data_IF_042207387672
#
_entry.id   IF_042207387672
#
_cell.length_a   1.000
_cell.length_b   1.000
_cell.length_c   1.000
_cell.angle_alpha   90.00
_cell.angle_beta   90.00
_cell.angle_gamma   90.00
#
_symmetry.space_group_name_H-M   'P 1'
#
loop_
_entity.id
_entity.type
_entity.pdbx_description
1 polymer ?
#
# COMPACT_ATOMS: atom_id res chain seq x y z
N UNK A 1 16.94 15.73 14.51
CA UNK A 1 17.75 14.76 13.44
C UNK A 1 17.03 14.69 12.07
N UNK A 2 17.94 15.42 11.78
CA UNK A 2 17.80 15.58 10.33
C UNK A 2 18.03 13.82 9.56
N UNK A 3 16.70 13.14 9.38
CA UNK A 3 16.92 11.95 8.84
C UNK A 3 17.40 12.27 7.28
N UNK A 4 18.01 12.21 6.89
CA UNK A 4 18.90 12.54 5.43
C UNK A 4 18.15 11.28 4.89
N UNK A 5 17.31 11.17 3.99
CA UNK A 5 16.36 10.30 3.01
C UNK A 5 16.97 11.42 1.31
N UNK A 6 17.10 9.77 0.77
CA UNK A 6 17.42 10.02 -1.04
C UNK A 6 16.50 10.33 -1.76
N UNK A 7 15.09 9.81 -1.18
CA UNK A 7 13.91 9.62 -2.06
C UNK A 7 12.96 9.41 -0.62
N UNK A 8 11.60 9.58 -0.78
CA UNK A 8 10.16 9.64 -0.15
C UNK A 8 9.08 9.11 -0.99
N UNK A 9 8.71 7.40 -1.03
CA UNK A 9 7.53 7.36 -1.65
C UNK A 9 6.77 6.97 -1.02
N UNK A 10 5.41 8.04 -1.73
CA UNK A 10 4.06 7.83 -0.95
C UNK A 10 3.10 6.76 -1.55
N UNK A 11 2.75 5.84 -0.44
CA UNK A 11 1.72 4.58 -1.03
C UNK A 11 0.71 4.46 -0.50
N UNK A 12 -0.20 4.00 -1.18
CA UNK A 12 -1.30 3.69 -0.17
C UNK A 12 -2.04 2.39 0.03
N UNK A 13 -2.73 2.11 1.07
CA UNK A 13 -3.01 0.53 1.21
C UNK A 13 -4.01 0.82 1.71
N UNK A 14 -4.81 -0.33 1.03
CA UNK A 14 -6.28 -0.24 0.94
C UNK A 14 -6.89 -2.26 0.84
N UNK A 15 -7.72 -2.37 1.48
CA UNK A 15 -8.91 -3.51 1.55
C UNK A 15 -10.03 -3.63 2.43
N UNK A 16 -10.43 -4.23 2.69
CA UNK A 16 -11.86 -4.60 3.24
C UNK A 16 -11.47 -4.73 5.08
N UNK A 17 -12.60 -3.99 5.25
CA UNK A 17 -12.41 -4.03 7.30
C UNK A 17 -12.19 -5.63 7.56
N UNK A 18 -10.94 -5.82 8.66
CA UNK A 18 -10.57 -6.68 9.49
C UNK A 18 -9.18 -7.61 8.34
N UNK A 19 -8.64 -7.05 7.24
CA UNK A 19 -8.10 -7.68 6.82
C UNK A 19 -6.59 -7.80 7.43
N UNK A 20 -6.20 -6.52 7.97
CA UNK A 20 -5.22 -6.91 8.90
C UNK A 20 -4.16 -5.41 8.40
N UNK A 21 -4.38 -4.41 7.51
CA UNK A 21 -3.92 -3.40 6.90
C UNK A 21 -3.05 -2.85 7.97
N UNK A 22 -3.83 -2.22 9.19
CA UNK A 22 -2.69 -1.57 10.13
C UNK A 22 -2.21 -2.54 10.41
N UNK A 23 -2.02 -3.60 10.90
CA UNK A 23 -1.62 -4.00 11.44
C UNK A 23 -0.18 -5.01 10.88
N UNK A 24 -0.42 -4.74 9.54
CA UNK A 24 0.90 -4.65 8.19
C UNK A 24 1.39 -3.70 8.55
N UNK A 25 0.99 -2.28 8.52
CA UNK A 25 1.83 -1.01 8.95
C UNK A 25 2.48 -1.26 10.19
N UNK A 26 1.52 -1.67 11.27
CA UNK A 26 2.03 -1.66 12.67
C UNK A 26 3.79 -2.45 12.84
N UNK A 27 3.77 -3.84 11.92
CA UNK A 27 4.35 -4.46 11.81
C UNK A 27 6.07 -3.83 11.01
N UNK A 28 5.40 -3.42 10.14
CA UNK A 28 6.59 -2.54 9.35
C UNK A 28 7.23 -1.70 9.81
N UNK A 29 6.42 -0.51 10.35
CA UNK A 29 7.14 0.51 11.46
C UNK A 29 8.16 -0.32 12.31
N UNK A 30 7.36 -0.79 13.52
CA UNK A 30 7.75 -1.08 14.81
C UNK A 30 7.93 -2.49 14.84
N UNK A 31 7.83 -3.54 14.09
CA UNK A 31 7.94 -4.87 14.51
C UNK A 31 6.75 -5.43 15.54
N UNK A 32 5.95 -4.79 15.36
CA UNK A 32 4.54 -4.61 16.41
C UNK A 32 3.43 -6.06 16.18
N UNK A 33 2.64 -6.26 16.84
CA UNK A 33 1.32 -6.76 16.12
C UNK A 33 0.41 -6.63 17.67
N UNK A 34 -0.83 -6.22 17.19
CA UNK A 34 -2.14 -5.98 17.68
C UNK A 34 -3.16 -6.44 17.63
N UNK A 35 -3.43 -7.78 18.44
CA UNK A 35 -4.55 -8.63 18.41
C UNK A 35 -5.93 -7.96 18.37
N UNK A 36 -5.45 -7.52 19.46
CA UNK A 36 -7.34 -6.35 20.21
C UNK A 36 -7.49 -4.96 18.75
N UNK A 37 -6.74 -5.05 17.67
CA UNK A 37 -6.91 -3.80 17.35
C UNK A 37 -8.37 -3.74 16.59
N UNK A 38 -8.77 -2.18 17.16
CA UNK A 38 -9.80 -2.10 16.63
C UNK A 38 -10.17 -1.17 15.55
N UNK A 39 -11.18 -1.22 14.98
CA UNK A 39 -11.87 -0.59 13.18
C UNK A 39 -11.11 0.66 13.70
N UNK A 40 -9.88 1.05 12.25
CA UNK A 40 -9.37 2.44 11.68
C UNK A 40 -10.71 3.16 11.83
N UNK A 41 -10.27 4.49 12.85
CA UNK A 41 -11.51 5.91 12.36
C UNK A 41 -10.98 6.41 11.38
N UNK A 42 -10.85 7.01 10.31
CA UNK A 42 -10.20 7.93 9.28
C UNK A 42 -9.65 7.42 8.43
N UNK A 43 -8.17 8.20 8.10
CA UNK A 43 -7.13 7.42 7.31
C UNK A 43 -6.10 8.85 8.20
N UNK A 44 -5.29 7.78 8.68
CA UNK A 44 -3.86 8.05 8.95
C UNK A 44 -2.48 8.03 8.50
N UNK A 45 -1.23 9.42 8.42
CA UNK A 45 -0.18 8.71 7.47
C UNK A 45 1.08 8.63 8.90
N UNK A 46 1.28 6.88 8.01
CA UNK A 46 2.24 6.45 8.66
C UNK A 46 3.70 6.91 7.84
N UNK A 47 4.76 6.90 8.76
CA UNK A 47 6.30 6.62 8.02
C UNK A 47 7.17 5.78 8.49
N UNK A 48 7.96 5.34 7.81
CA UNK A 48 9.18 4.23 8.04
C UNK A 48 10.45 4.43 7.23
N UNK A 49 10.98 3.53 6.92
CA UNK A 49 12.36 3.58 5.94
C UNK A 49 12.84 2.21 5.71
N UNK A 50 13.08 2.14 4.22
CA UNK A 50 13.82 1.03 3.55
C UNK A 50 15.51 1.20 2.99
N UNK A 51 15.53 0.51 2.66
CA UNK A 51 17.09 0.60 1.58
C UNK A 51 16.85 0.15 0.70
N UNK A 52 16.68 0.31 -0.76
CA UNK A 52 16.82 -0.30 -1.86
C UNK A 52 18.37 0.38 -2.98
N UNK A 53 19.05 -0.60 -3.16
CA UNK A 53 20.43 -0.28 -4.02
C UNK A 53 21.07 0.60 -2.84
N UNK A 54 21.33 0.50 -2.05
CA UNK A 54 22.24 1.56 -1.10
C UNK A 54 21.69 2.83 -0.82
N UNK A 55 20.22 3.07 -1.21
CA UNK A 55 19.65 4.24 -1.43
C UNK A 55 19.10 4.36 -0.12
N UNK A 56 18.71 5.08 1.00
CA UNK A 56 17.51 5.22 1.66
C UNK A 56 16.44 5.80 1.83
N UNK A 57 15.30 5.05 1.41
CA UNK A 57 13.85 5.83 1.17
C UNK A 57 13.25 5.51 2.08
N UNK A 58 12.84 6.92 2.43
CA UNK A 58 11.54 6.99 3.22
C UNK A 58 10.36 6.48 2.59
N UNK A 59 9.33 5.93 3.48
CA UNK A 59 7.84 5.25 3.12
C UNK A 59 6.56 5.87 3.48
N UNK A 60 5.89 6.86 3.13
CA UNK A 60 5.03 7.11 3.53
C UNK A 60 3.77 6.52 3.14
N UNK A 61 2.86 5.65 4.36
CA UNK A 61 1.97 4.79 4.25
C UNK A 61 0.53 5.88 4.65
N UNK A 62 -0.43 5.86 3.55
CA UNK A 62 -1.79 6.25 3.75
C UNK A 62 -2.44 5.01 4.43
N UNK A 63 -3.07 4.88 5.50
CA UNK A 63 -3.53 3.97 6.47
C UNK A 63 -4.99 4.31 6.42
N UNK A 64 -5.92 3.70 5.84
CA UNK A 64 -7.32 3.85 5.01
C UNK A 64 -8.31 2.63 6.36
N UNK A 65 -9.09 3.61 6.71
CA UNK A 65 -10.09 2.32 7.40
C UNK A 65 -11.41 2.17 6.29
N UNK A 66 -11.13 0.44 6.14
CA UNK A 66 -11.67 -0.29 5.58
C UNK A 66 -13.22 0.07 5.32
N UNK A 67 -14.00 1.08 5.80
CA UNK A 67 -15.30 1.33 5.36
C UNK A 67 -14.89 2.02 3.93
N UNK A 68 -15.89 1.67 3.13
CA UNK A 68 -16.31 2.42 2.07
C UNK A 68 -17.25 3.72 1.74
N UNK A 69 -17.33 3.81 3.12
CA UNK A 69 -18.26 4.91 3.84
C UNK A 69 -16.97 6.40 3.15
N UNK A 70 -15.77 6.17 3.35
CA UNK A 70 -15.04 7.06 3.06
C UNK A 70 -14.30 7.65 1.32
N UNK A 71 -14.90 7.17 0.73
CA UNK A 71 -15.17 7.49 -1.12
C UNK A 71 -15.21 9.15 -1.35
N UNK A 72 -15.30 10.00 -0.13
CA UNK A 72 -15.70 11.75 -0.59
C UNK A 72 -14.53 12.10 0.19
N UNK A 73 -14.01 11.55 1.09
CA UNK A 73 -12.33 12.39 1.27
C UNK A 73 -11.10 11.96 0.78
N UNK A 74 -10.81 11.03 0.23
CA UNK A 74 -9.86 9.99 -0.59
C UNK A 74 -9.56 10.82 -2.03
N UNK A 75 -10.01 11.54 -2.64
CA UNK A 75 -10.14 12.23 -4.04
C UNK A 75 -8.38 13.11 -3.88
N UNK A 76 -8.46 13.73 -2.95
CA UNK A 76 -7.30 14.72 -2.74
C UNK A 76 -5.84 13.74 -2.43
N UNK A 77 -6.11 12.74 -1.93
CA UNK A 77 -5.17 11.68 -1.28
C UNK A 77 -4.10 11.07 -2.47
N UNK A 78 -5.56 10.35 -3.45
CA UNK A 78 -5.31 9.48 -4.58
C UNK A 78 -3.85 10.63 -5.32
N UNK A 79 -4.48 11.60 -5.43
CA UNK A 79 -3.55 12.73 -6.75
C UNK A 79 -2.08 12.62 -6.37
N UNK A 80 -2.08 11.99 -5.04
CA UNK A 80 -0.31 11.85 -4.41
C UNK A 80 0.63 11.01 -4.21
N UNK A 81 -0.10 9.34 -4.17
CA UNK A 81 0.30 8.23 -4.04
C UNK A 81 1.06 7.64 -5.45
N UNK A 82 1.95 6.83 -5.36
CA UNK A 82 3.12 6.32 -6.84
C UNK A 82 2.97 5.13 -6.64
N UNK A 83 1.95 4.37 -5.86
CA UNK A 83 1.77 2.83 -5.84
C UNK A 83 0.44 2.13 -4.74
N UNK A 84 -0.16 1.49 -4.50
CA UNK A 84 -0.99 1.30 -3.63
C UNK A 84 -0.48 -0.92 -3.75
N UNK A 85 -0.82 -0.86 -2.18
CA UNK A 85 -1.13 -2.33 -1.83
C UNK A 85 -2.72 -3.00 -1.12
N UNK A 86 -2.94 -3.47 -2.34
CA UNK A 86 -4.38 -4.07 -2.15
C UNK A 86 -4.48 -5.09 -1.48
N UNK A 87 -4.62 -5.26 0.05
CA UNK A 87 -4.87 -6.56 0.89
C UNK A 87 -6.14 -7.02 1.24
N UNK A 88 -5.97 -8.38 1.13
CA UNK A 88 -7.12 -9.18 1.40
C UNK A 88 -6.54 -10.51 2.25
N UNK A 89 -7.85 -10.71 3.11
CA UNK A 89 -7.27 -11.93 4.07
C UNK A 89 -7.68 -13.22 3.13
N UNK A 90 -6.60 -14.17 3.61
CA UNK A 90 -6.34 -15.23 2.70
C UNK A 90 -7.65 -16.69 3.35
N UNK A 91 -8.03 -16.32 4.53
CA UNK A 91 -9.26 -16.89 5.20
C UNK A 91 -10.79 -16.48 4.74
N UNK A 92 -10.86 -15.50 4.04
CA UNK A 92 -12.07 -14.66 3.89
C UNK A 92 -12.01 -14.44 2.30
N UNK A 93 -12.98 -15.36 2.17
CA UNK A 93 -13.66 -15.40 0.45
C UNK A 93 -14.04 -13.74 0.09
N UNK A 94 -14.83 -13.05 0.56
CA UNK A 94 -15.23 -11.90 0.29
C UNK A 94 -14.42 -10.95 0.31
N UNK A 95 -13.56 -10.93 1.06
CA UNK A 95 -12.27 -10.01 0.99
C UNK A 95 -11.33 -10.12 -0.40
N UNK A 96 -11.58 -11.74 -0.90
CA UNK A 96 -11.08 -11.59 -2.31
C UNK A 96 -11.83 -11.35 -3.69
N UNK A 97 -13.20 -11.86 -3.40
CA UNK A 97 -13.38 -11.36 -4.89
C UNK A 97 -14.07 -9.79 -4.48
N UNK A 98 -14.02 -8.67 -3.43
CA UNK A 98 -13.65 -7.33 -3.44
C UNK A 98 -12.41 -6.70 -4.29
N UNK A 99 -11.74 -7.51 -3.99
CA UNK A 99 -10.61 -6.93 -5.08
C UNK A 99 -10.51 -6.26 -6.39
N UNK A 100 -11.45 -6.78 -6.92
CA UNK A 100 -12.18 -6.61 -8.17
C UNK A 100 -12.35 -4.88 -7.88
N UNK A 101 -13.03 -4.27 -6.98
CA UNK A 101 -13.91 -3.30 -6.86
C UNK A 101 -12.28 -2.56 -6.27
N UNK A 102 -11.58 -3.01 -5.82
CA UNK A 102 -10.67 -1.85 -5.09
C UNK A 102 -9.47 -1.81 -6.09
N UNK A 103 -9.29 -2.84 -6.64
CA UNK A 103 -8.40 -2.08 -8.10
C UNK A 103 -8.86 -1.67 -8.99
N UNK A 104 -10.05 -1.11 -9.23
CA UNK A 104 -10.73 -0.85 -10.06
C UNK A 104 -11.15 0.83 -9.37
N UNK A 105 -11.38 0.82 -8.32
CA UNK A 105 -10.99 2.27 -7.35
C UNK A 105 -9.63 2.87 -7.95
N UNK A 106 -8.54 2.07 -7.17
CA UNK A 106 -7.43 2.48 -7.48
C UNK A 106 -7.29 3.00 -9.09
N UNK A 107 -7.24 2.40 -9.70
CA UNK A 107 -7.13 2.93 -11.07
C UNK A 107 -7.85 3.84 -11.84
N UNK A 108 -8.84 4.11 -11.33
CA UNK A 108 -9.99 5.06 -11.49
C UNK A 108 -9.74 6.11 -10.57
N UNK A 109 -9.14 6.32 -9.86
CA UNK A 109 -8.91 7.51 -8.90
C UNK A 109 -7.06 8.08 -9.03
N UNK A 110 -6.08 7.18 -9.04
CA UNK A 110 -5.11 7.33 -9.42
C UNK A 110 -4.18 7.68 -10.61
N UNK A 111 -4.96 6.79 -11.27
CA UNK A 111 -4.35 6.58 -13.23
C UNK A 111 -4.11 5.07 -13.20
N UNK A 112 -4.40 4.94 -14.74
CA UNK A 112 -4.14 3.76 -15.04
C UNK A 112 -2.57 3.01 -14.87
N UNK A 113 -1.70 4.37 -14.65
CA UNK A 113 -0.28 3.62 -14.93
C UNK A 113 -0.11 3.21 -13.27
N UNK A 114 -0.68 3.59 -12.14
CA UNK A 114 -0.69 3.35 -10.94
C UNK A 114 0.65 1.69 -10.91
N UNK A 115 1.07 1.99 -9.79
CA UNK A 115 1.79 0.62 -9.33
C UNK A 115 0.75 0.07 -8.40
N UNK A 116 0.44 -1.72 -8.15
CA UNK A 116 -0.24 -1.94 -7.33
C UNK A 116 0.23 -3.42 -7.20
N UNK A 117 0.57 -3.78 -5.70
CA UNK A 117 0.67 -5.36 -5.33
C UNK A 117 -0.72 -5.39 -4.86
N UNK A 118 -0.87 -6.53 -5.00
CA UNK A 118 -1.99 -7.49 -4.53
C UNK A 118 -1.39 -8.17 -3.30
N UNK A 119 -1.99 -7.98 -1.90
CA UNK A 119 -1.17 -8.82 -0.61
C UNK A 119 -2.38 -9.50 -0.36
N UNK A 120 -1.99 -10.81 -0.03
CA UNK A 120 -2.42 -11.94 0.77
C UNK A 120 -2.10 -11.68 2.17
N UNK A 121 -2.65 -11.52 2.75
CA UNK A 121 -2.46 -11.23 4.72
C UNK A 121 -3.11 -12.66 5.00
N UNK A 122 -2.63 -12.57 6.08
CA UNK A 122 -2.29 -13.45 7.54
C UNK A 122 -2.11 -15.63 6.65
N UNK A 123 -0.88 -15.15 5.89
CA UNK A 123 -0.43 -16.53 5.76
C UNK A 123 -0.30 -17.81 6.18
N UNK A 124 0.00 -16.92 8.29
CA UNK A 124 -0.05 -17.85 9.13
C UNK A 124 -1.19 -18.81 9.01
N UNK A 125 -2.04 -18.06 9.25
CA UNK A 125 -3.17 -19.35 8.95
C UNK A 125 -3.72 -19.98 7.76
N UNK A 126 -3.14 -20.48 6.83
CA UNK A 126 -2.69 -21.58 5.66
C UNK A 126 -3.85 -22.53 5.61
N UNK A 127 -3.83 -23.21 7.32
CA UNK A 127 -5.07 -24.18 7.52
C UNK A 127 -6.20 -23.91 7.46
N UNK A 128 -7.00 -22.67 7.63
CA UNK A 128 -7.88 -21.55 7.24
C UNK A 128 -8.03 -21.73 6.23
N UNK A 129 -7.16 -21.61 5.20
CA UNK A 129 -7.56 -20.58 3.60
C UNK A 129 -8.51 -20.98 2.85
N UNK A 130 -9.14 -20.11 2.80
CA UNK A 130 -10.24 -20.01 1.77
C UNK A 130 -10.74 -19.99 0.49
N UNK A 131 -9.36 -19.10 -0.16
CA UNK A 131 -9.29 -19.05 -1.52
C UNK A 131 -7.74 -19.86 -2.18
N UNK A 132 -7.82 -20.93 -2.89
CA UNK A 132 -6.95 -21.22 -3.37
C UNK A 132 -5.81 -20.73 -3.84
N UNK A 133 -4.62 -20.80 -4.17
CA UNK A 133 -3.09 -19.94 -4.45
C UNK A 133 -3.46 -19.92 -5.87
N UNK A 134 -3.89 -20.64 -6.55
CA UNK A 134 -4.30 -21.05 -8.16
C UNK A 134 -5.00 -20.15 -8.80
N UNK A 135 -6.15 -19.78 -8.12
CA UNK A 135 -7.15 -19.21 -7.85
C UNK A 135 -6.30 -17.23 -8.28
N UNK A 136 -6.17 -17.37 -6.99
CA UNK A 136 -5.17 -15.73 -7.06
C UNK A 136 -4.41 -15.52 -7.61
N UNK A 137 -3.33 -16.60 -8.49
CA UNK A 137 -2.43 -16.68 -9.79
C UNK A 137 -3.34 -16.55 -10.90
N UNK A 138 -3.90 -16.98 -10.58
CA UNK A 138 -5.01 -16.57 -12.24
C UNK A 138 -5.58 -15.42 -12.40
N UNK A 139 -6.23 -14.74 -11.16
CA UNK A 139 -7.19 -13.51 -10.97
C UNK A 139 -5.53 -12.22 -10.83
N UNK A 140 -4.45 -12.30 -10.76
CA UNK A 140 -3.44 -11.36 -10.51
C UNK A 140 -2.48 -11.32 -12.17
N UNK A 141 -2.55 -12.78 -12.65
CA UNK A 141 -2.16 -12.46 -14.26
C UNK A 141 -3.40 -11.92 -15.34
N UNK A 142 -4.90 -11.57 -15.27
CA UNK A 142 -5.43 -11.15 -15.86
C UNK A 142 -5.22 -9.82 -15.63
N UNK A 143 -5.12 -9.47 -14.23
CA UNK A 143 -4.74 -8.12 -13.72
C UNK A 143 -3.69 -7.29 -13.98
N UNK A 144 -2.97 -7.76 -14.50
CA UNK A 144 -1.11 -7.58 -14.76
C UNK A 144 -1.01 -6.79 -13.77
N UNK A 145 -0.57 -7.56 -12.35
CA UNK A 145 -0.41 -7.12 -11.09
C UNK A 145 0.61 -8.20 -10.54
N UNK A 146 1.14 -7.61 -9.62
CA UNK A 146 2.03 -8.61 -9.04
C UNK A 146 1.44 -9.26 -7.39
N UNK A 147 1.94 -10.24 -6.84
CA UNK A 147 1.17 -10.68 -5.81
C UNK A 147 2.36 -11.13 -4.75
N UNK A 148 2.22 -11.09 -3.48
CA UNK A 148 2.69 -11.46 -2.42
C UNK A 148 2.04 -12.30 -0.99
N UNK A 149 2.12 -13.12 -0.45
CA UNK A 149 1.58 -13.57 0.62
C UNK A 149 2.50 -12.89 2.19
N UNK A 150 1.56 -12.31 2.74
CA UNK A 150 1.92 -11.81 4.03
C UNK A 150 1.77 -12.29 5.63
N UNK A 151 2.37 -12.61 6.65
CA UNK A 151 1.53 -12.53 8.03
C UNK A 151 1.70 -11.51 8.54
N UNK A 152 1.20 -10.21 9.32
CA UNK A 152 0.99 -9.07 10.25
C UNK A 152 1.50 -10.03 11.37
N UNK A 153 0.96 -11.17 11.73
CA UNK A 153 1.39 -11.30 13.19
C UNK A 153 2.84 -12.23 13.01
N UNK A 154 3.37 -13.01 12.16
CA UNK A 154 4.65 -13.56 11.77
C UNK A 154 6.02 -12.62 11.59
N UNK A 155 5.62 -11.28 11.05
CA UNK A 155 6.14 -10.16 10.29
C UNK A 155 6.48 -10.89 8.51
N UNK A 156 6.58 -12.09 8.26
CA UNK A 156 6.54 -12.86 7.27
C UNK A 156 6.12 -11.80 6.00
N UNK A 157 7.46 -11.38 4.68
CA UNK A 157 7.36 -10.56 3.39
C UNK A 157 6.64 -9.58 3.85
N UNK A 158 6.39 -8.98 4.96
CA UNK A 158 5.68 -7.28 5.25
C UNK A 158 6.74 -6.01 4.42
N UNK A 159 8.17 -6.24 4.64
CA UNK A 159 9.11 -5.63 4.30
C UNK A 159 9.38 -6.16 2.90
N UNK A 160 9.32 -7.26 2.17
CA UNK A 160 9.52 -7.45 1.14
C UNK A 160 8.03 -6.85 0.08
N UNK A 161 6.93 -7.47 1.04
CA UNK A 161 5.76 -6.67 -0.21
C UNK A 161 6.25 -5.12 -0.61
N UNK A 162 6.65 -4.25 0.33
CA UNK A 162 6.93 -2.65 0.35
C UNK A 162 8.20 -2.49 -0.90
N UNK A 163 9.08 -3.24 -0.48
CA UNK A 163 10.45 -3.84 -1.30
C UNK A 163 9.64 -3.59 -2.82
N UNK A 164 9.03 -4.57 -3.00
CA UNK A 164 8.25 -5.02 -4.32
C UNK A 164 7.46 -3.83 -5.55
N UNK A 165 6.68 -3.10 -4.32
CA UNK A 165 5.88 -2.36 -5.08
C UNK A 165 6.70 -0.72 -5.26
N UNK A 166 7.92 -0.68 -4.16
CA UNK A 166 8.99 0.67 -4.23
C UNK A 166 9.42 0.09 -5.52
N UNK A 167 10.22 -1.10 -5.79
CA UNK A 167 11.34 -1.40 -6.99
C UNK A 167 10.13 -1.08 -8.33
N UNK A 168 9.32 -1.48 -8.29
CA UNK A 168 7.87 -1.20 -9.24
C UNK A 168 7.79 0.38 -9.63
N UNK A 169 7.83 0.90 -8.67
CA UNK A 169 7.30 2.43 -8.43
C UNK A 169 8.95 3.17 -9.13
N UNK A 170 9.87 2.65 -8.88
CA UNK A 170 11.20 3.32 -9.02
C UNK A 170 11.90 3.30 -10.78
N UNK A 171 11.32 1.66 -11.14
CA UNK A 171 11.42 0.90 -12.35
C UNK A 171 10.33 2.08 -13.56
N UNK A 172 9.30 2.08 -13.20
CA UNK A 172 8.37 2.84 -14.09
C UNK A 172 8.79 4.51 -13.71
N UNK A 173 9.21 5.27 -12.98
CA UNK A 173 9.67 6.54 -13.09
C UNK A 173 11.07 6.43 -13.96
N UNK A 174 10.89 7.07 -15.11
CA UNK A 174 12.13 7.44 -16.22
C UNK A 174 13.40 8.26 -15.65
N UNK A 175 13.00 8.57 -14.38
CA UNK A 175 14.17 9.23 -13.56
C UNK A 175 13.76 9.19 -12.23
N UNK A 176 15.07 9.14 -11.44
CA UNK A 176 15.04 9.08 -10.08
C UNK A 176 14.68 10.85 -10.11
N UNK A 177 14.85 11.38 -10.91
CA UNK A 177 14.80 13.25 -10.61
C UNK A 177 13.14 13.57 -10.88
N UNK A 178 12.53 12.89 -11.94
CA UNK A 178 11.27 13.10 -11.89
C UNK A 178 9.93 12.71 -10.92
N UNK A 179 10.63 11.63 -9.87
CA UNK A 179 9.90 11.42 -8.83
C UNK A 179 10.06 12.90 -7.57
N UNK A 180 11.31 13.50 -7.49
CA UNK A 180 11.69 14.58 -6.64
C UNK A 180 10.96 15.76 -7.72
N UNK A 181 11.15 15.72 -8.98
CA UNK A 181 10.45 17.15 -9.02
C UNK A 181 8.82 16.96 -9.39
N UNK A 182 8.36 16.01 -9.11
CA UNK A 182 6.86 16.10 -8.67
C UNK A 182 6.39 16.06 -7.40
N UNK A 183 7.06 16.08 -6.34
CA UNK A 183 7.65 16.12 -5.16
C UNK A 183 6.80 18.00 -4.91
N UNK A 184 8.41 18.61 -5.40
CA UNK A 184 8.40 19.64 -5.49
C UNK A 184 7.56 20.77 -6.23
N UNK A 185 7.27 20.67 -6.82
CA UNK A 185 5.90 21.20 -8.25
C UNK A 185 4.96 21.59 -7.24
N UNK A 186 4.51 20.07 -6.18
CA UNK A 186 2.90 20.29 -5.49
C UNK A 186 3.98 20.77 -4.14
N UNK A 187 4.57 21.25 -3.63
CA UNK A 187 4.94 22.34 -2.49
C UNK A 187 5.46 23.39 -2.97
N UNK A 188 5.74 24.13 -4.14
CA UNK A 188 5.58 25.37 -4.77
C UNK A 188 4.16 25.78 -5.12
N UNK A 189 3.21 24.98 -5.77
CA UNK A 189 1.73 25.74 -5.47
C UNK A 189 1.73 26.06 -4.42
N UNK A 190 1.20 25.29 -3.41
CA UNK A 190 0.89 26.00 -2.16
C UNK A 190 1.42 27.41 -1.37
N UNK A 191 2.94 27.68 -1.90
CA UNK A 191 3.17 28.89 -1.88
C UNK A 191 2.44 29.83 -2.35
N UNK A 192 1.66 29.59 -3.93
CA UNK A 192 1.64 30.91 -4.74
C UNK A 192 -0.18 31.30 -4.44
N UNK A 193 -0.26 30.52 -3.08
CA UNK A 193 -2.19 30.88 -2.96
C UNK A 193 -2.09 31.65 -1.52
N UNK A 194 -1.66 32.12 -1.03
CA UNK A 194 -1.20 33.13 0.32
C UNK A 194 -0.41 33.95 0.12
N UNK A 195 -1.32 35.13 -0.91
CA UNK A 195 -1.16 36.54 -1.31
C UNK A 195 -2.44 37.17 -1.53
#
# INVERSE_FOLDING_TARGET
>A
MDDNYDLTLKILIVGDSGVGKTNFILRFLNNEFNQNYMSTAGIDLKSGSIEIKNKKIRIQIWDTAGQEKYKAITKNLFLKVMGALIVYDITNENSFYNLQSWVSMVKEECGKHMQIVIVGNKSDLDSKRAISKEEVLNYVKEQKVEYIETSSKTGENIIKAITLLSEQILENSESIDDVSFRLDSISLQKRKKCC
#
